data_IF_450281542522
#
_entry.id   IF_450281542522
#
_cell.length_a   1.000
_cell.length_b   1.000
_cell.length_c   1.000
_cell.angle_alpha   90.00
_cell.angle_beta   90.00
_cell.angle_gamma   90.00
#
_symmetry.space_group_name_H-M   'P 1'
#
loop_
_entity.id
_entity.type
_entity.pdbx_description
1 polymer ?
#
# COMPACT_ATOMS: atom_id res chain seq x y z
N UNK A 1 6.34 -14.71 11.13
CA UNK A 1 5.46 -13.95 10.93
C UNK A 1 5.43 -13.19 11.28
N UNK A 2 5.66 -12.48 11.11
CA UNK A 2 4.80 -11.88 11.33
C UNK A 2 4.42 -11.23 10.93
N UNK A 3 3.43 -11.08 11.15
CA UNK A 3 2.70 -10.57 10.44
C UNK A 3 3.05 -9.63 11.31
N UNK A 4 3.06 -8.53 10.68
CA UNK A 4 3.01 -7.15 11.29
C UNK A 4 2.51 -6.52 11.25
N UNK A 5 1.63 -6.83 10.34
CA UNK A 5 0.38 -5.84 9.81
C UNK A 5 -0.41 -5.78 10.60
N UNK A 6 -0.43 -4.19 11.07
CA UNK A 6 -1.73 -3.32 11.90
C UNK A 6 -2.81 -3.76 12.07
N UNK A 7 -3.19 -4.58 12.71
CA UNK A 7 -5.03 -4.91 12.17
C UNK A 7 -6.03 -3.47 12.75
N UNK A 8 -7.24 -3.32 12.71
CA UNK A 8 -7.83 -2.51 12.95
C UNK A 8 -9.15 -2.97 12.94
N UNK A 9 -9.47 -3.19 13.87
CA UNK A 9 -11.36 -4.14 14.47
C UNK A 9 -12.15 -3.47 13.60
N UNK A 10 -13.29 -4.35 12.76
CA UNK A 10 -13.82 -3.42 11.96
C UNK A 10 -13.31 -3.60 10.40
N UNK A 11 -11.84 -3.42 9.94
CA UNK A 11 -11.36 -3.24 9.32
C UNK A 11 -10.97 -4.49 8.30
N UNK A 12 -11.70 -4.70 6.92
CA UNK A 12 -11.15 -5.99 6.46
C UNK A 12 -10.03 -6.22 6.14
N UNK A 13 -9.60 -7.49 6.27
CA UNK A 13 -7.95 -7.56 6.27
C UNK A 13 -7.49 -7.77 4.78
N UNK A 14 -8.14 -7.81 4.02
CA UNK A 14 -7.49 -7.58 2.71
C UNK A 14 -7.50 -5.97 1.82
N UNK A 15 -8.20 -5.46 2.69
CA UNK A 15 -7.84 -3.62 2.55
C UNK A 15 -6.65 -3.45 3.24
N UNK A 16 -6.47 -3.51 4.46
CA UNK A 16 -5.18 -3.35 5.15
C UNK A 16 -3.62 -3.95 4.49
N UNK A 17 -4.03 -5.70 3.89
CA UNK A 17 -2.90 -6.00 3.25
C UNK A 17 -2.53 -5.15 1.71
N UNK A 18 -3.47 -5.25 0.65
CA UNK A 18 -3.72 -4.25 0.18
C UNK A 18 -2.69 -3.00 0.00
N UNK A 19 -3.18 -2.08 0.88
CA UNK A 19 -2.19 -1.47 1.34
C UNK A 19 -0.85 -1.43 1.42
N UNK A 20 -1.34 -2.19 2.22
CA UNK A 20 0.26 -2.64 2.57
C UNK A 20 1.47 -3.20 1.29
N UNK A 21 1.00 -3.08 0.34
CA UNK A 21 1.42 -4.09 -0.54
C UNK A 21 2.08 -2.75 -1.64
N UNK A 22 1.10 -2.35 -1.50
CA UNK A 22 1.06 -1.09 -2.76
C UNK A 22 2.30 0.18 -1.89
N UNK A 23 2.14 0.29 -0.33
CA UNK A 23 3.23 1.29 0.14
C UNK A 23 4.42 0.37 -0.05
N UNK A 24 4.43 -0.75 -0.02
CA UNK A 24 5.82 -1.40 -0.03
C UNK A 24 6.46 -1.04 -1.22
N UNK A 25 5.17 -1.69 -2.06
CA UNK A 25 5.94 -1.01 -3.85
C UNK A 25 6.90 0.27 -3.88
N UNK A 26 6.10 1.10 -3.56
CA UNK A 26 6.54 2.36 -3.71
C UNK A 26 7.47 2.57 -3.23
N UNK A 27 8.36 1.69 -1.54
CA UNK A 27 9.06 2.11 -1.06
C UNK A 27 10.90 1.12 -1.67
N UNK A 28 10.11 0.12 -2.50
CA UNK A 28 11.06 -0.30 -3.22
C UNK A 28 11.73 0.12 -4.61
N UNK A 29 10.65 0.67 -5.44
CA UNK A 29 10.91 1.54 -6.24
C UNK A 29 12.02 2.93 -5.92
N UNK A 30 11.31 3.56 -4.64
CA UNK A 30 11.98 4.46 -4.75
C UNK A 30 13.69 3.90 -4.23
N UNK A 31 13.87 3.35 -3.16
CA UNK A 31 15.02 3.04 -2.47
C UNK A 31 15.76 2.76 -3.94
N UNK A 32 15.41 1.63 -4.86
CA UNK A 32 16.15 1.08 -6.46
C UNK A 32 16.38 2.47 -7.27
N UNK A 33 15.56 3.10 -7.43
CA UNK A 33 15.91 4.41 -8.39
C UNK A 33 17.06 5.08 -7.29
N UNK A 34 16.75 5.24 -6.08
CA UNK A 34 18.31 5.92 -5.43
C UNK A 34 19.47 5.20 -5.53
N UNK A 35 19.57 4.15 -5.86
CA UNK A 35 20.28 3.17 -5.60
C UNK A 35 20.88 2.92 -7.69
N UNK A 36 20.05 3.25 -8.14
CA UNK A 36 20.07 2.80 -9.90
C UNK A 36 20.16 1.45 -9.71
N UNK A 37 19.03 1.00 -9.39
CA UNK A 37 18.89 -0.48 -9.25
C UNK A 37 17.92 -0.80 -10.18
N UNK A 38 17.98 -1.85 -11.37
CA UNK A 38 16.53 -2.38 -12.03
C UNK A 38 15.36 -2.70 -10.65
N UNK A 39 14.11 -2.96 -11.17
CA UNK A 39 13.14 -3.55 -10.15
C UNK A 39 12.87 -4.31 -10.85
N UNK A 40 12.74 -5.85 -9.77
CA UNK A 40 12.38 -6.55 -10.82
C UNK A 40 11.34 -6.79 -10.82
N UNK A 41 10.15 -7.41 -12.04
CA UNK A 41 8.81 -7.61 -11.53
C UNK A 41 8.42 -8.15 -12.91
N UNK A 42 7.59 -8.81 -12.74
CA UNK A 42 6.87 -9.77 -13.55
C UNK A 42 5.47 -9.24 -14.81
N UNK A 43 6.01 -9.24 -15.95
CA UNK A 43 5.23 -8.65 -17.11
C UNK A 43 5.17 -10.17 -18.06
N UNK A 44 3.75 -10.32 -18.57
CA UNK A 44 3.77 -11.15 -19.56
C UNK A 44 4.31 -12.53 -18.95
N UNK A 45 4.30 -13.05 -17.97
CA UNK A 45 4.85 -13.96 -17.21
C UNK A 45 6.43 -14.54 -17.02
N UNK A 46 6.83 -13.38 -17.41
CA UNK A 46 8.41 -13.29 -17.22
C UNK A 46 8.69 -12.53 -16.29
N UNK A 47 9.88 -12.89 -15.67
CA UNK A 47 10.25 -11.82 -14.49
C UNK A 47 11.53 -11.73 -15.56
N UNK A 48 11.25 -9.90 -15.24
CA UNK A 48 12.19 -8.92 -16.16
C UNK A 48 12.97 -7.68 -14.99
N UNK A 49 13.19 -7.48 -15.30
CA UNK A 49 14.46 -5.92 -14.70
C UNK A 49 13.96 -4.73 -15.52
N UNK A 50 13.43 -3.82 -14.64
CA UNK A 50 12.99 -2.70 -15.34
C UNK A 50 13.63 -1.43 -14.49
N UNK A 51 14.27 -0.65 -15.28
CA UNK A 51 14.94 0.87 -14.52
C UNK A 51 13.51 1.00 -13.73
N UNK A 52 13.83 1.93 -12.66
CA UNK A 52 12.53 2.15 -11.61
C UNK A 52 12.25 3.31 -12.19
N UNK A 53 12.75 4.13 -13.16
CA UNK A 53 12.20 5.22 -13.62
C UNK A 53 11.32 5.42 -14.98
N UNK A 54 11.23 4.06 -15.24
CA UNK A 54 10.39 3.35 -16.53
C UNK A 54 8.73 3.02 -15.42
N UNK A 55 8.75 2.67 -14.50
CA UNK A 55 7.83 2.97 -13.25
C UNK A 55 7.00 3.58 -12.91
N UNK A 56 7.13 4.75 -13.90
CA UNK A 56 5.61 6.28 -13.08
C UNK A 56 4.73 5.41 -13.52
N UNK A 57 4.16 4.95 -14.20
CA UNK A 57 2.55 4.93 -14.43
C UNK A 57 2.29 4.24 -13.58
N UNK A 58 2.66 2.64 -12.74
CA UNK A 58 3.13 1.97 -11.51
C UNK A 58 2.99 2.87 -10.60
N UNK A 59 4.13 3.43 -10.25
CA UNK A 59 3.87 4.46 -9.29
C UNK A 59 2.46 5.14 -8.83
N UNK A 60 2.28 5.92 -10.42
CA UNK A 60 1.32 6.60 -9.97
C UNK A 60 -0.27 5.94 -9.82
N UNK A 61 -0.16 4.68 -10.31
CA UNK A 61 -1.68 3.71 -9.60
C UNK A 61 -1.56 3.57 -8.65
N UNK A 62 -0.16 2.86 -7.75
CA UNK A 62 -0.48 3.13 -6.52
C UNK A 62 -0.44 3.58 -5.82
N UNK A 63 -0.15 4.90 -6.02
CA UNK A 63 -0.50 5.80 -4.94
C UNK A 63 -1.71 6.04 -4.94
N UNK A 64 -2.42 5.92 -6.25
CA UNK A 64 -4.07 6.41 -6.25
C UNK A 64 -4.70 5.25 -5.43
N UNK A 65 -4.11 3.91 -5.75
CA UNK A 65 -4.61 2.96 -4.65
C UNK A 65 -4.70 3.17 -3.35
N UNK A 66 -3.36 3.33 -3.00
CA UNK A 66 -3.26 3.66 -1.93
C UNK A 66 -4.24 5.08 -1.14
N UNK A 67 -4.14 5.84 -1.73
CA UNK A 67 -5.51 7.14 -1.55
C UNK A 67 -7.13 6.25 -1.43
N UNK A 68 -7.13 5.36 -2.63
CA UNK A 68 -8.56 5.14 -2.09
C UNK A 68 -8.99 4.00 -1.42
N UNK A 69 -7.77 3.48 -0.66
CA UNK A 69 -7.86 2.22 0.16
C UNK A 69 -7.79 2.71 1.31
N UNK A 70 -7.28 4.34 1.94
CA UNK A 70 -7.18 4.64 2.83
C UNK A 70 -8.69 5.28 3.34
N UNK A 71 -9.43 6.08 2.04
CA UNK A 71 -10.59 6.59 2.44
C UNK A 71 -11.62 5.70 2.55
N UNK A 72 -11.12 4.12 2.10
CA UNK A 72 -12.19 3.02 2.46
C UNK A 72 -11.97 2.68 3.81
N UNK A 73 -11.02 2.55 4.35
CA UNK A 73 -10.36 1.92 5.48
C UNK A 73 -10.90 2.73 6.39
N UNK A 74 -11.18 4.13 6.24
CA UNK A 74 -11.35 5.16 7.25
C UNK A 74 -12.94 5.32 7.57
N UNK A 75 -13.47 4.33 6.44
CA UNK A 75 -15.38 4.63 6.79
C UNK A 75 -15.28 3.21 7.75
N UNK A 76 -14.68 2.52 7.84
CA UNK A 76 -14.82 1.36 8.66
C UNK A 76 -14.38 1.86 10.06
N UNK A 77 -13.14 2.78 10.24
CA UNK A 77 -12.84 3.36 11.46
C UNK A 77 -14.10 4.16 11.84
N UNK A 78 -14.76 4.58 11.09
CA UNK A 78 -15.73 5.37 11.34
C UNK A 78 -16.80 4.72 12.62
N UNK A 79 -16.79 3.83 12.52
CA UNK A 79 -17.74 2.64 13.01
C UNK A 79 -18.34 3.13 14.21
N UNK A 80 -19.60 3.39 14.42
CA UNK A 80 -20.19 3.35 16.10
C UNK A 80 -19.50 2.88 16.76
N UNK A 81 -19.01 1.99 16.85
CA UNK A 81 -17.83 1.61 18.12
C UNK A 81 -16.74 2.50 18.12
N UNK A 82 -16.27 3.02 17.15
CA UNK A 82 -15.04 3.87 17.61
C UNK A 82 -15.04 4.20 18.71
N UNK A 83 -14.85 4.01 19.75
CA UNK A 83 -14.73 4.98 20.88
C UNK A 83 -13.81 5.68 21.05
N UNK A 84 -12.98 6.18 20.08
CA UNK A 84 -11.64 6.73 20.22
C UNK A 84 -12.02 7.70 20.23
N UNK A 85 -13.23 7.99 19.19
CA UNK A 85 -13.93 9.59 19.05
C UNK A 85 -14.07 9.66 20.08
N UNK A 86 -14.84 9.16 20.56
CA UNK A 86 -15.20 9.93 21.62
C UNK A 86 -14.74 10.58 22.10
N UNK A 87 -14.54 11.30 22.77
CA UNK A 87 -13.76 12.12 22.64
C UNK A 87 -13.99 12.88 23.33
N UNK A 88 -14.30 12.93 23.64
CA UNK A 88 -14.67 13.25 23.68
C UNK A 88 -14.73 13.63 24.32
N UNK A 89 -14.73 14.42 24.48
CA UNK A 89 -14.86 15.24 24.93
C UNK A 89 -14.51 15.26 25.26
#
# INVERSE_FOLDING_TARGET
>A
MNDEFPLVPGVPMHLLTERGLNESFLDVVERHRRERLPVVVRREGKVVGVPADQLLPELTRARSRIAELTTEIARFDRSPFSLNETPEP
#
